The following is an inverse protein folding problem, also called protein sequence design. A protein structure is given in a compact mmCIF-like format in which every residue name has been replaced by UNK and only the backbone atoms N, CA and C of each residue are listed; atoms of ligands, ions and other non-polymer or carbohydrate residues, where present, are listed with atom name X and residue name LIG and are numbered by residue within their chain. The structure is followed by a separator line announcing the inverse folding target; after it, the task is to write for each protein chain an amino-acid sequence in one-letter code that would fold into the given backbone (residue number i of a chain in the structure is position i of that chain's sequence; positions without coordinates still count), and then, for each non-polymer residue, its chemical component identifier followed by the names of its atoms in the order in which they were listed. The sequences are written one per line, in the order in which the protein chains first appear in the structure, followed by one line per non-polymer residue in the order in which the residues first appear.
data_IF_479357123203
#
_entry.id   IF_479357123203
#
_cell.length_a   1.000
_cell.length_b   1.000
_cell.length_c   1.000
_cell.angle_alpha   90.00
_cell.angle_beta   90.00
_cell.angle_gamma   90.00
#
_symmetry.space_group_name_H-M   'P 1'
#
loop_
_entity.id
_entity.type
_entity.pdbx_description
1 polymer ?
#
# COMPACT_ATOMS: atom_id res chain seq x y z
N UNK A 1 17.35 -13.80 -5.82
CA UNK A 1 17.31 -13.67 -4.47
C UNK A 1 16.34 -14.56 -3.44
N UNK A 2 15.20 -14.72 -4.11
CA UNK A 2 14.28 -15.56 -3.35
C UNK A 2 14.99 -16.86 -2.49
N UNK A 3 15.91 -17.64 -4.00
CA UNK A 3 16.86 -18.64 -3.03
C UNK A 3 17.72 -18.47 -2.25
N UNK A 4 18.48 -17.10 -1.68
CA UNK A 4 19.36 -16.79 -0.91
C UNK A 4 18.77 -16.89 0.32
N UNK A 5 17.63 -16.93 0.41
CA UNK A 5 17.00 -16.42 1.85
C UNK A 5 16.12 -18.08 1.99
N UNK A 6 16.09 -19.06 1.43
CA UNK A 6 15.38 -20.67 1.69
C UNK A 6 13.83 -20.20 1.26
N UNK A 7 13.89 -19.11 0.51
CA UNK A 7 11.98 -19.11 0.11
C UNK A 7 12.41 -20.09 -1.20
N UNK A 8 10.87 -20.98 -1.07
CA UNK A 8 10.59 -22.01 -2.40
C UNK A 8 9.58 -21.15 -2.94
N UNK A 9 8.81 -20.36 -2.00
CA UNK A 9 7.28 -19.65 -2.77
C UNK A 9 7.39 -18.49 -3.47
N UNK A 10 6.83 -18.67 -4.61
CA UNK A 10 6.98 -16.65 -5.14
C UNK A 10 5.65 -16.13 -5.65
N UNK A 11 5.45 -15.46 -5.18
CA UNK A 11 3.84 -15.05 -6.11
C UNK A 11 3.89 -13.61 -6.51
N UNK A 12 3.65 -12.99 -7.60
CA UNK A 12 3.91 -11.74 -8.17
C UNK A 12 2.31 -11.38 -8.08
N UNK A 13 2.35 -9.80 -7.65
CA UNK A 13 0.82 -9.07 -7.69
C UNK A 13 0.06 -8.57 -9.01
N UNK A 14 -0.43 -8.52 -8.97
CA UNK A 14 -1.37 -7.74 -10.42
C UNK A 14 0.10 -6.41 -11.03
N UNK A 15 0.41 -6.35 -12.34
CA UNK A 15 1.01 -5.27 -12.37
C UNK A 15 0.84 -5.14 -14.05
N UNK A 16 0.84 -3.71 -14.39
CA UNK A 16 0.82 -3.21 -15.53
C UNK A 16 1.98 -2.51 -16.86
N UNK A 17 3.29 -2.64 -15.66
CA UNK A 17 3.79 -2.17 -16.01
C UNK A 17 5.76 -3.20 -15.85
N UNK A 18 6.82 -2.28 -15.72
CA UNK A 18 7.78 -3.56 -15.54
C UNK A 18 8.21 -3.14 -14.24
N UNK A 19 6.88 -2.58 -13.29
CA UNK A 19 7.37 -2.75 -11.33
C UNK A 19 6.87 -3.95 -10.95
N UNK A 20 6.88 -5.02 -11.05
CA UNK A 20 5.72 -6.15 -10.36
C UNK A 20 6.02 -5.70 -8.86
N UNK A 21 5.19 -5.76 -8.48
CA UNK A 21 5.42 -6.55 -6.65
C UNK A 21 5.54 -7.67 -6.30
N UNK A 22 6.54 -8.07 -5.92
CA UNK A 22 6.60 -9.75 -5.59
C UNK A 22 6.76 -10.18 -3.80
N UNK A 23 6.24 -10.77 -3.40
CA UNK A 23 6.16 -11.94 -2.17
C UNK A 23 7.16 -12.60 -2.48
N UNK A 24 8.00 -13.20 -1.53
CA UNK A 24 8.50 -14.90 -1.59
C UNK A 24 8.50 -14.95 -0.07
N UNK A 25 8.51 -16.38 -0.05
CA UNK A 25 8.29 -16.88 0.91
C UNK A 25 8.92 -18.77 1.34
N UNK A 26 9.11 -19.02 2.41
CA UNK A 26 9.63 -19.91 2.94
C UNK A 26 8.13 -21.28 3.14
N UNK A 27 6.85 -21.05 3.31
CA UNK A 27 5.80 -21.15 3.61
C UNK A 27 5.06 -21.04 2.09
N UNK A 28 3.74 -22.15 2.37
CA UNK A 28 3.00 -22.22 1.05
C UNK A 28 2.63 -20.32 0.58
N UNK A 29 2.48 -20.14 -0.23
CA UNK A 29 1.51 -19.14 -1.07
C UNK A 29 0.53 -19.60 -1.98
N UNK A 30 -0.64 -19.12 -0.82
CA UNK A 30 -2.18 -19.23 -1.87
C UNK A 30 -2.27 -17.70 -2.38
N UNK A 31 -2.69 -17.85 -3.89
CA UNK A 31 -2.84 -16.89 -4.79
C UNK A 31 -4.35 -16.16 -4.79
N UNK A 32 -4.42 -15.48 -3.83
CA UNK A 32 -5.65 -15.20 -3.28
C UNK A 32 -6.38 -13.88 -5.02
N UNK A 33 -5.42 -12.42 -4.86
CA UNK A 33 -6.04 -11.76 -6.37
C UNK A 33 -4.75 -10.88 -6.76
N UNK A 34 -4.95 -10.74 -7.72
CA UNK A 34 -4.08 -10.02 -8.59
C UNK A 34 -4.79 -8.54 -9.07
N UNK A 35 -4.43 -7.47 -8.77
CA UNK A 35 -5.25 -6.02 -8.97
C UNK A 35 -4.55 -5.30 -9.70
N UNK A 36 -5.06 -5.21 -11.17
CA UNK A 36 -4.54 -4.55 -12.40
C UNK A 36 -5.63 -3.52 -12.71
N UNK A 37 -6.29 -3.35 -11.96
CA UNK A 37 -7.63 -3.34 -13.00
C UNK A 37 -8.13 -3.85 -13.86
N UNK A 38 -9.59 -3.26 -14.14
CA UNK A 38 -10.33 -4.10 -15.47
C UNK A 38 -10.12 -3.53 -16.52
N UNK A 39 -9.49 -2.81 -17.22
CA UNK A 39 -8.98 -1.96 -18.34
C UNK A 39 -10.37 -0.72 -18.50
N UNK A 40 -11.70 -0.84 -17.95
CA UNK A 40 -12.25 0.34 -17.68
C UNK A 40 -12.05 1.28 -16.64
N UNK A 41 -11.52 0.77 -15.50
CA UNK A 41 -11.45 1.11 -14.09
C UNK A 41 -9.66 1.49 -14.42
N UNK A 42 -9.14 2.07 -15.16
CA UNK A 42 -7.52 2.57 -15.32
C UNK A 42 -6.66 3.26 -13.97
N UNK A 43 -7.43 3.05 -13.05
CA UNK A 43 -7.23 3.69 -11.80
C UNK A 43 -5.74 2.98 -11.07
N UNK A 44 -5.68 1.83 -11.19
CA UNK A 44 -4.46 1.10 -10.75
C UNK A 44 -3.46 1.67 -11.99
N UNK A 45 -2.57 2.20 -10.94
CA UNK A 45 -1.57 2.43 -12.13
C UNK A 45 -0.19 1.38 -12.26
N UNK A 46 0.34 0.73 -11.35
CA UNK A 46 1.40 -0.11 -11.56
C UNK A 46 1.29 -1.45 -11.13
N UNK A 47 0.22 -1.56 -10.17
CA UNK A 47 -0.47 -2.48 -9.89
C UNK A 47 -0.32 -2.92 -7.72
N UNK A 48 -1.40 -4.21 -7.79
CA UNK A 48 -1.34 -4.49 -6.65
C UNK A 48 -1.38 -5.80 -6.53
N UNK A 49 -1.49 -6.66 -5.09
CA UNK A 49 -1.38 -8.01 -5.05
C UNK A 49 -1.91 -8.37 -3.59
N UNK A 50 -3.02 -9.28 -3.54
CA UNK A 50 -3.36 -9.78 -2.23
C UNK A 50 -3.10 -11.63 -2.35
N UNK A 51 -1.75 -11.59 -1.61
CA UNK A 51 -1.49 -13.12 -1.32
C UNK A 51 -1.80 -13.77 0.50
N UNK A 52 -1.94 -15.28 0.41
CA UNK A 52 -2.35 -15.51 1.59
C UNK A 52 -1.20 -16.50 2.08
N UNK A 53 -0.61 -16.31 3.48
CA UNK A 53 0.54 -17.41 4.06
C UNK A 53 0.05 -17.86 5.09
N UNK A 54 -0.01 -19.35 5.00
CA UNK A 54 -0.41 -20.48 6.29
C UNK A 54 1.01 -20.77 7.16
N UNK A 55 1.10 -20.35 8.47
CA UNK A 55 1.90 -20.51 9.12
C UNK A 55 1.56 -20.88 10.65
N UNK A 56 2.16 -21.88 11.28
CA UNK A 56 1.50 -22.58 12.50
C UNK A 56 -0.07 -22.06 13.16
N UNK A 57 -0.45 -22.71 11.60
CA UNK A 57 -2.34 -23.01 12.10
C UNK A 57 -2.84 -21.45 11.91
N UNK A 58 -2.16 -20.00 11.88
CA UNK A 58 -2.72 -19.56 11.23
C UNK A 58 -2.47 -18.52 10.25
N UNK A 59 -3.40 -17.62 9.44
CA UNK A 59 -3.46 -17.19 8.06
C UNK A 59 -3.07 -16.05 8.32
N UNK A 60 -2.09 -15.60 7.18
CA UNK A 60 -1.77 -14.03 7.11
C UNK A 60 -2.16 -13.53 6.17
N UNK A 61 -2.66 -12.54 5.80
CA UNK A 61 -3.28 -12.05 4.68
C UNK A 61 -2.38 -10.53 4.10
N UNK A 62 -1.56 -10.70 3.02
CA UNK A 62 -0.37 -10.34 2.71
C UNK A 62 -1.17 -9.16 0.83
N UNK A 63 -0.96 -7.44 1.21
CA UNK A 63 -1.25 -7.02 0.31
C UNK A 63 0.07 -6.26 -0.15
N UNK A 64 0.29 -6.01 -1.18
CA UNK A 64 1.53 -5.88 -2.03
C UNK A 64 1.02 -4.82 -2.90
N UNK A 65 1.47 -3.23 -2.79
CA UNK A 65 0.82 -2.05 -3.62
C UNK A 65 2.03 -1.41 -4.56
N UNK A 66 1.72 -0.78 -5.34
CA UNK A 66 2.81 0.46 -5.89
C UNK A 66 1.87 1.39 -6.73
N UNK A 67 1.90 2.55 -5.48
CA UNK A 67 0.41 3.94 -6.44
C UNK A 67 1.32 4.58 -6.89
N UNK A 68 0.15 5.46 -7.71
CA UNK A 68 0.83 6.19 -8.79
C UNK A 68 1.56 7.28 -8.53
N UNK A 69 3.09 7.34 -9.52
CA UNK A 69 4.03 7.64 -8.86
C UNK A 69 4.13 9.75 -8.73
N UNK A 70 4.83 10.59 -8.36
CA UNK A 70 4.40 11.72 -8.34
C UNK A 70 4.50 12.37 -9.44
N UNK A 71 5.21 12.19 -10.60
CA UNK A 71 5.10 12.70 -11.99
C UNK A 71 4.56 12.19 -13.10
N UNK A 72 3.94 11.13 -13.45
CA UNK A 72 3.14 10.87 -14.22
C UNK A 72 2.16 9.49 -13.54
N UNK A 73 1.60 9.08 -14.27
CA UNK A 73 0.51 7.80 -14.20
C UNK A 73 0.31 7.28 -15.52
N UNK A 74 0.63 6.18 -15.93
CA UNK A 74 -0.42 5.16 -16.58
C UNK A 74 -2.11 5.01 -16.27
N UNK A 75 -2.49 4.93 -17.50
CA UNK A 75 -3.89 4.98 -17.17
C UNK A 75 -4.73 5.72 -17.01
N UNK A 76 -4.37 6.74 -16.12
CA UNK A 76 -5.33 8.04 -17.05
C UNK A 76 -4.87 8.63 -18.06
N UNK A 77 -6.24 9.66 -18.70
CA UNK A 77 -6.08 10.49 -19.48
C UNK A 77 -4.69 11.65 -19.10
N UNK A 78 -4.52 12.05 -20.22
CA UNK A 78 -2.93 13.09 -19.96
C UNK A 78 -3.96 14.13 -19.74
N UNK A 79 -4.87 14.72 -20.24
CA UNK A 79 -5.40 15.70 -19.74
C UNK A 79 -5.91 15.68 -18.38
N UNK A 80 -6.04 14.94 -17.91
CA UNK A 80 -6.52 14.56 -16.26
C UNK A 80 -5.33 14.55 -15.55
N UNK A 81 -4.33 14.08 -16.08
CA UNK A 81 -2.90 13.86 -14.95
C UNK A 81 -2.49 15.27 -15.12
N UNK A 82 -2.28 15.91 -16.23
CA UNK A 82 -1.76 17.42 -15.89
C UNK A 82 -2.18 18.30 -15.06
N UNK A 83 -3.82 18.35 -15.24
CA UNK A 83 -4.80 18.58 -14.16
C UNK A 83 -4.30 18.46 -12.69
N UNK A 84 -4.60 17.09 -12.34
CA UNK A 84 -3.97 16.92 -11.50
C UNK A 84 -2.93 16.77 -10.22
N UNK A 85 -1.39 17.16 -11.48
CA UNK A 85 -0.74 17.12 -11.38
C UNK A 85 -0.22 18.66 -10.62
N UNK A 86 -1.05 19.64 -11.34
CA UNK A 86 -0.94 20.82 -11.16
C UNK A 86 -1.78 21.06 -9.79
N UNK A 87 -3.51 20.83 -9.95
CA UNK A 87 -3.57 20.81 -8.70
C UNK A 87 -3.39 20.58 -7.32
N UNK A 88 -2.97 19.25 -6.94
CA UNK A 88 -2.55 18.16 -5.99
C UNK A 88 -1.35 17.31 -6.08
N UNK A 89 -0.78 17.12 -7.29
CA UNK A 89 0.44 16.40 -7.68
C UNK A 89 -0.03 14.98 -7.50
N UNK A 90 -1.36 15.08 -7.80
CA UNK A 90 -1.85 13.45 -8.15
C UNK A 90 -2.20 12.65 -6.57
N UNK A 91 -2.31 13.09 -5.39
CA UNK A 91 -2.73 13.04 -4.72
C UNK A 91 -4.43 12.09 -4.47
N UNK A 92 -4.98 13.19 -5.40
CA UNK A 92 -6.88 12.79 -5.45
C UNK A 92 -6.50 11.28 -6.11
N UNK A 93 -5.49 10.59 -7.43
CA UNK A 93 -5.63 9.64 -7.76
C UNK A 93 -5.15 8.63 -6.95
N UNK A 94 -4.18 8.64 -6.31
CA UNK A 94 -3.66 8.05 -5.27
C UNK A 94 -4.28 7.64 -4.42
N UNK A 95 -5.77 8.60 -3.98
CA UNK A 95 -6.43 8.18 -2.86
C UNK A 95 -7.39 7.15 -3.64
N UNK A 96 -7.58 7.64 -4.76
CA UNK A 96 -8.53 6.14 -5.80
C UNK A 96 -8.19 4.99 -5.51
N UNK A 97 -6.59 5.04 -5.59
CA UNK A 97 -5.95 3.23 -5.81
C UNK A 97 -6.12 3.34 -4.73
N UNK A 98 -5.64 4.15 -3.62
CA UNK A 98 -5.74 3.36 -2.34
C UNK A 98 -7.25 2.51 -2.34
N UNK A 99 -8.67 3.41 -2.24
CA UNK A 99 -9.70 2.78 -2.23
C UNK A 99 -9.80 1.76 -2.78
N UNK A 100 -9.52 1.39 -4.54
CA UNK A 100 -9.95 0.24 -5.41
C UNK A 100 -9.34 -0.53 -4.38
N UNK A 101 -8.06 -0.64 -3.65
CA UNK A 101 -6.85 -1.70 -3.19
C UNK A 101 -7.64 -2.03 -1.71
N UNK A 102 -7.93 -1.38 -0.97
CA UNK A 102 -8.67 -1.56 0.11
C UNK A 102 -10.06 -2.08 -0.33
N UNK A 103 -11.05 -1.83 -0.74
CA UNK A 103 -12.02 -2.94 -1.40
C UNK A 103 -11.85 -3.87 -2.07
N UNK A 104 -10.82 -4.29 -2.51
CA UNK A 104 -10.61 -5.65 -3.45
C UNK A 104 -9.55 -6.46 -2.71
N UNK A 105 -8.95 -5.66 -1.77
CA UNK A 105 -8.87 -6.44 -0.19
C UNK A 105 -9.34 -6.70 0.57
N UNK A 106 -9.06 -6.17 1.65
CA UNK A 106 -9.54 -6.00 3.26
C UNK A 106 -10.63 -6.03 3.49
N UNK A 107 -11.06 -5.44 2.53
CA UNK A 107 -12.81 -4.59 2.78
C UNK A 107 -13.99 -6.09 2.27
N UNK A 108 -12.59 -7.15 1.69
CA UNK A 108 -13.22 -8.65 0.78
C UNK A 108 -13.80 -9.07 2.30
N UNK A 109 -12.90 -8.77 3.75
CA UNK A 109 -13.53 -9.80 4.63
C UNK A 109 -14.32 -8.73 5.82
N UNK A 110 -15.64 -9.53 5.94
CA UNK A 110 -16.63 -9.28 7.28
C UNK A 110 -15.25 -9.36 8.93
N UNK A 111 -14.47 -9.60 8.89
CA UNK A 111 -13.57 -9.83 10.43
C UNK A 111 -12.21 -9.30 10.35
N UNK A 112 -12.19 -8.46 9.60
CA UNK A 112 -10.77 -8.35 8.78
C UNK A 112 -9.59 -7.17 10.29
N UNK A 113 -10.59 -7.10 11.37
CA UNK A 113 -9.98 -6.27 12.42
C UNK A 113 -9.34 -7.66 13.74
N UNK A 114 -9.80 -8.75 13.66
CA UNK A 114 -9.63 -10.07 14.14
C UNK A 114 -8.62 -10.66 13.58
N UNK A 115 -8.16 -10.39 12.20
CA UNK A 115 -7.41 -11.56 11.37
C UNK A 115 -6.45 -10.35 10.94
N UNK A 116 -5.35 -11.56 10.59
CA UNK A 116 -3.97 -11.15 10.54
C UNK A 116 -3.84 -10.58 9.23
N UNK A 117 -3.59 -9.29 8.95
CA UNK A 117 -3.95 -8.02 7.04
C UNK A 117 -2.16 -7.54 7.74
N UNK A 118 -1.22 -7.90 6.53
CA UNK A 118 -0.71 -6.14 6.47
C UNK A 118 -0.61 -6.27 5.42
N UNK A 119 -0.10 -4.25 5.13
CA UNK A 119 -0.29 -3.87 3.60
C UNK A 119 1.18 -3.12 3.27
N UNK A 120 1.93 -2.94 2.43
CA UNK A 120 3.42 -2.86 2.06
C UNK A 120 3.68 -2.61 0.91
N UNK A 121 4.30 -1.44 0.76
CA UNK A 121 4.85 -0.97 -0.34
C UNK A 121 5.06 0.65 -0.36
N UNK A 122 5.51 0.95 -1.99
CA UNK A 122 5.38 2.10 -2.19
C UNK A 122 3.94 2.92 -2.27
N UNK A 123 3.61 3.89 -1.88
CA UNK A 123 2.42 4.43 -1.52
C UNK A 123 2.43 6.06 -2.47
N UNK A 124 3.60 6.09 -2.74
CA UNK A 124 4.05 7.76 -3.19
C UNK A 124 2.77 8.89 -2.33
N UNK A 125 3.04 8.50 -1.87
CA UNK A 125 1.87 9.66 -0.90
C UNK A 125 2.84 9.79 0.67
N UNK A 126 2.10 10.61 1.41
CA UNK A 126 2.72 10.76 2.34
C UNK A 126 1.84 11.08 3.74
N UNK A 127 2.10 10.72 5.00
CA UNK A 127 1.41 10.28 6.20
C UNK A 127 0.83 11.47 7.61
N UNK A 128 -0.48 11.88 7.36
CA UNK A 128 -0.26 12.84 8.20
C UNK A 128 0.67 12.69 9.79
N UNK A 129 0.72 11.81 9.75
CA UNK A 129 1.31 10.95 11.08
C UNK A 129 3.10 11.27 10.95
N UNK A 130 3.22 11.92 10.24
CA UNK A 130 4.78 12.48 9.88
C UNK A 130 4.78 13.71 9.90
N UNK A 131 3.32 14.54 9.97
CA UNK A 131 3.36 15.78 9.97
C UNK A 131 4.28 16.84 10.62
N UNK A 132 4.39 16.50 11.90
CA UNK A 132 5.27 17.02 12.95
C UNK A 132 6.78 17.41 12.32
N UNK A 133 7.11 16.75 11.10
CA UNK A 133 8.56 16.69 10.59
C UNK A 133 7.88 17.40 9.29
N UNK A 134 7.20 17.65 8.36
CA UNK A 134 6.59 18.27 7.11
C UNK A 134 6.49 19.49 7.60
N UNK A 135 5.76 19.61 8.53
CA UNK A 135 4.91 21.18 8.68
C UNK A 135 4.16 21.66 7.94
N UNK A 136 3.56 20.64 7.40
CA UNK A 136 2.71 21.22 6.13
C UNK A 136 0.90 21.71 6.36
N UNK A 137 0.55 22.52 5.62
CA UNK A 137 -0.92 22.86 6.17
C UNK A 137 -1.84 21.44 6.44
N UNK A 138 -2.48 21.69 7.49
CA UNK A 138 -3.59 20.18 7.69
C UNK A 138 -4.25 19.64 6.72
N UNK A 139 -4.59 20.84 5.76
CA UNK A 139 -5.78 20.53 4.73
C UNK A 139 -4.79 20.38 3.66
N UNK A 140 -3.59 19.68 3.50
CA UNK A 140 -3.03 19.25 2.26
C UNK A 140 -3.41 18.27 2.22
N UNK A 141 -3.32 18.18 0.44
CA UNK A 141 -4.27 16.88 -0.42
C UNK A 141 -2.84 15.66 -0.20
N UNK A 142 -1.70 15.78 0.38
CA UNK A 142 -0.48 15.41 0.66
C UNK A 142 -1.06 13.98 1.26
N UNK A 143 -2.02 13.94 2.41
CA UNK A 143 -2.51 13.37 3.09
C UNK A 143 -3.54 12.24 2.95
N UNK A 144 -3.86 12.47 1.49
CA UNK A 144 -5.20 11.58 1.70
C UNK A 144 -5.39 10.41 1.33
N UNK A 145 -3.99 10.02 0.77
CA UNK A 145 -4.09 8.33 0.60
C UNK A 145 -3.86 8.03 2.18
N UNK A 146 -3.00 8.00 3.52
CA UNK A 146 -2.91 7.82 4.51
C UNK A 146 -4.45 8.42 5.50
N UNK A 147 -4.87 8.90 5.22
CA UNK A 147 -6.34 9.10 6.31
C UNK A 147 -7.32 8.54 5.50
N UNK A 148 -7.81 8.43 4.49
CA UNK A 148 -8.48 7.06 3.56
C UNK A 148 -8.11 5.76 5.00
N UNK A 149 -6.88 5.32 4.42
CA UNK A 149 -6.56 3.92 4.76
C UNK A 149 -6.72 3.82 6.50
N UNK A 150 -7.03 5.08 7.15
CA UNK A 150 -6.69 5.17 8.33
C UNK A 150 -8.03 5.38 9.29
N UNK A 151 -9.14 5.68 8.46
CA UNK A 151 -10.68 5.93 8.34
C UNK A 151 -11.29 5.11 8.36
N UNK A 152 -11.30 4.33 6.92
CA UNK A 152 -11.82 2.80 6.83
C UNK A 152 -11.32 1.47 6.70
N UNK A 153 -9.99 1.42 7.47
CA UNK A 153 -9.32 -0.19 7.36
C UNK A 153 -9.02 0.29 9.22
N UNK A 154 -9.13 -1.11 9.82
CA UNK A 154 -8.52 -1.52 10.94
C UNK A 154 -6.72 -1.28 10.71
N UNK A 155 -6.01 -0.89 9.54
CA UNK A 155 -4.83 -0.65 9.78
C UNK A 155 -4.10 0.02 10.39
N UNK A 156 -2.87 -0.38 10.88
CA UNK A 156 -1.88 1.02 12.05
C UNK A 156 -1.07 0.58 11.37
N UNK A 157 -0.50 1.91 11.09
CA UNK A 157 1.01 2.43 10.83
C UNK A 157 2.21 1.49 11.37
N UNK A 158 2.93 0.24 11.35
CA UNK A 158 3.86 -0.64 12.25
C UNK A 158 4.76 0.42 12.90
N UNK A 159 5.74 1.80 11.80
CA UNK A 159 6.92 1.98 12.20
C UNK A 159 6.07 3.17 13.26
N UNK A 160 4.99 4.24 12.86
CA UNK A 160 4.59 5.02 13.81
C UNK A 160 4.59 4.43 14.90
N UNK A 161 3.48 3.34 15.23
CA UNK A 161 3.09 2.84 16.69
C UNK A 161 4.04 2.87 17.29
N UNK A 162 5.87 1.95 16.96
CA UNK A 162 6.67 1.49 17.46
C UNK A 162 7.61 2.65 17.92
N UNK A 163 7.66 3.64 16.58
CA UNK A 163 8.36 4.93 16.99
C UNK A 163 7.66 6.65 17.05
N UNK A 164 7.09 6.32 18.12
CA UNK A 164 5.87 8.06 17.18
C UNK A 164 6.56 8.73 17.34
N UNK A 165 7.43 8.85 17.71
CA UNK A 165 8.37 10.56 18.11
C UNK A 165 9.58 10.58 17.49
N UNK A 166 10.06 9.12 16.43
CA UNK A 166 10.53 9.34 15.09
C UNK A 166 10.24 9.53 13.74
N UNK A 167 11.21 9.92 13.11
CA UNK A 167 10.94 10.08 11.29
C UNK A 167 12.25 8.94 10.55
N UNK A 168 11.24 8.29 10.20
CA UNK A 168 11.87 7.43 8.94
C UNK A 168 12.41 7.55 7.36
N UNK A 169 12.72 8.34 6.82
CA UNK A 169 12.94 8.86 5.16
C UNK A 169 13.39 7.31 4.59
N UNK A 170 12.24 7.02 3.66
CA UNK A 170 12.33 6.04 2.73
C UNK A 170 12.94 6.50 1.09
N UNK A 171 13.12 7.59 1.11
CA UNK A 171 13.42 8.50 -0.17
C UNK A 171 14.78 9.63 -0.04
N UNK A 172 15.58 10.02 -0.94
CA UNK A 172 16.72 10.50 -1.12
C UNK A 172 15.59 11.95 -0.93
N UNK A 173 14.96 12.66 -1.21
CA UNK A 173 14.29 13.72 -0.67
C UNK A 173 13.55 14.13 0.27
N UNK A 174 13.76 12.85 1.75
CA UNK A 174 13.56 13.21 3.41
C UNK A 174 12.11 13.12 3.63
N UNK A 175 11.57 12.04 2.63
CA UNK A 175 10.75 11.83 2.72
C UNK A 175 9.95 10.36 2.79
N UNK A 176 8.90 10.07 3.98
CA UNK A 176 8.40 8.79 3.48
C UNK A 176 7.59 8.73 2.68
N UNK A 177 7.75 7.51 1.65
CA UNK A 177 6.25 6.97 1.11
C UNK A 177 6.54 5.57 0.51
N UNK A 178 7.23 5.15 1.66
CA UNK A 178 6.87 3.53 1.37
C UNK A 178 6.80 2.93 3.06
N UNK A 179 5.53 2.78 3.42
CA UNK A 179 4.94 2.43 4.77
C UNK A 179 4.16 0.13 4.70
N UNK A 180 4.19 0.45 5.88
CA UNK A 180 4.24 -1.01 6.21
C UNK A 180 2.94 -0.79 7.23
N UNK A 181 1.72 -1.38 6.55
CA UNK A 181 0.82 -1.83 7.53
C UNK A 181 0.09 -2.58 8.14
N UNK A 182 -0.47 -2.94 9.23
CA UNK A 182 -0.79 -4.12 10.04
C UNK A 182 -1.92 -4.34 10.81
N UNK A 183 -3.02 -4.89 10.82
CA UNK A 183 -4.06 -5.31 11.86
C UNK A 183 -3.67 -5.19 13.53
N UNK A 184 -4.35 -4.68 14.10
CA UNK A 184 -3.50 -5.33 15.60
C UNK A 184 -3.42 -6.28 16.14
N UNK A 185 -4.46 -7.20 15.85
CA UNK A 185 -3.71 -8.89 16.07
C UNK A 185 -2.70 -9.18 15.27
N UNK A 186 -2.15 -8.73 14.31
CA UNK A 186 -0.48 -9.00 14.06
C UNK A 186 0.14 -8.06 14.65
N UNK A 187 0.04 -6.85 14.98
CA UNK A 187 0.80 -6.11 15.60
C UNK A 187 1.04 -6.73 16.76
N UNK A 188 0.35 -6.85 17.45
CA UNK A 188 0.51 -7.62 18.61
C UNK A 188 1.17 -9.20 18.54
N UNK A 189 1.41 -9.67 17.46
CA UNK A 189 1.55 -11.25 17.24
C UNK A 189 3.70 -10.70 16.97
N UNK A 190 4.40 -9.87 16.46
CA UNK A 190 5.52 -9.23 15.82
C UNK A 190 6.68 -8.43 16.95
#
# INVERSE_FOLDING_TARGET
LAARYGHKYIYMGGHRDDYPQVITSRFPIENMKRITGNGQDSIVTHGAGWARIRFNGKQLNIVTLHTWPQRYSFGIPKEEREVSKAANGGDKYRRMEMEYICKETIAQSGNAQNEYWMMMGDFNAKSRSDNSFYNWPEDTTAFLVHDYSHQNTPYIDVIKEKYPNEFFTTTGGKTRIDFFYCTEPLYKAI
#
